data_IF_459828856825
#
_entry.id   IF_459828856825
#
_cell.length_a   1.000
_cell.length_b   1.000
_cell.length_c   1.000
_cell.angle_alpha   90.00
_cell.angle_beta   90.00
_cell.angle_gamma   90.00
#
_symmetry.space_group_name_H-M   'P 1'
#
loop_
_entity.id
_entity.type
_entity.pdbx_description
1 polymer ?
#
# COMPACT_ATOMS: atom_id res chain seq x y z
N UNK A 1 -9.83 -18.13 17.84
CA UNK A 1 -8.24 -17.51 17.16
C UNK A 1 -8.52 -17.15 15.91
N UNK A 2 -9.07 -16.43 15.49
CA UNK A 2 -9.27 -16.37 14.29
C UNK A 2 -7.66 -15.92 12.64
N UNK A 3 -7.69 -16.78 12.40
CA UNK A 3 -6.55 -16.59 11.30
C UNK A 3 -7.41 -15.20 11.07
N UNK A 4 -5.72 -14.13 10.61
CA UNK A 4 -5.64 -13.14 9.98
C UNK A 4 -5.23 -13.72 8.61
N UNK A 5 -6.61 -13.54 7.93
CA UNK A 5 -6.72 -13.42 6.78
C UNK A 5 -5.60 -12.42 6.13
N UNK A 6 -4.45 -12.76 5.08
CA UNK A 6 -3.42 -11.87 4.81
C UNK A 6 -4.55 -11.57 3.26
N UNK A 7 -4.44 -10.37 3.10
CA UNK A 7 -5.85 -9.70 2.10
C UNK A 7 -5.17 -8.57 1.22
N UNK A 8 -4.09 -8.64 1.25
CA UNK A 8 -3.30 -7.43 0.53
C UNK A 8 -1.72 -7.71 0.60
N UNK A 9 -0.89 -6.82 -0.68
CA UNK A 9 0.08 -7.58 -0.18
C UNK A 9 0.82 -5.93 -1.13
N UNK A 10 1.79 -5.32 -0.07
CA UNK A 10 2.97 -4.62 -0.19
C UNK A 10 3.80 -4.84 -0.91
N UNK A 11 4.42 -3.66 -2.41
CA UNK A 11 5.58 -3.98 -2.55
C UNK A 11 6.15 -2.16 -2.46
N UNK A 12 7.28 -2.11 -1.49
CA UNK A 12 8.16 -0.87 -1.42
C UNK A 12 9.02 -0.79 -2.45
N UNK A 13 9.14 0.42 -3.19
CA UNK A 13 10.22 0.20 -4.21
C UNK A 13 10.84 1.22 -3.81
N UNK A 14 12.35 1.98 -4.24
CA UNK A 14 12.70 3.05 -4.07
C UNK A 14 13.56 3.14 -5.66
N UNK A 15 14.00 4.25 -5.74
CA UNK A 15 15.03 4.44 -6.99
C UNK A 15 16.04 3.26 -7.32
N UNK A 16 16.66 2.80 -6.33
CA UNK A 16 17.80 2.00 -6.72
C UNK A 16 17.21 0.69 -6.09
N UNK A 17 16.20 0.45 -5.66
CA UNK A 17 16.18 -1.27 -5.09
C UNK A 17 14.31 -1.30 -5.21
N UNK A 18 14.06 -2.62 -5.54
CA UNK A 18 12.77 -3.28 -5.28
C UNK A 18 13.07 -4.41 -3.94
N UNK A 19 12.03 -4.02 -2.88
CA UNK A 19 11.86 -4.70 -1.78
C UNK A 19 11.01 -6.30 -2.09
N UNK A 20 11.11 -7.35 -1.33
CA UNK A 20 10.36 -8.68 -1.68
C UNK A 20 9.28 -7.65 -0.90
N UNK A 21 8.15 -8.34 -1.63
CA UNK A 21 6.59 -8.55 -1.83
C UNK A 21 6.25 -8.79 0.34
N UNK A 22 5.43 -7.94 0.63
CA UNK A 22 4.89 -8.16 2.32
C UNK A 22 3.61 -8.47 2.07
N UNK A 23 3.61 -9.86 2.42
CA UNK A 23 1.47 -9.55 2.94
C UNK A 23 0.96 -9.26 4.10
N UNK A 24 0.27 -8.52 3.57
CA UNK A 24 -0.60 -8.03 4.98
C UNK A 24 -2.06 -8.05 5.35
N UNK A 25 -2.48 -7.72 6.09
CA UNK A 25 -3.89 -7.97 6.58
C UNK A 25 -4.59 -6.79 6.56
N UNK A 26 -5.98 -6.75 5.89
CA UNK A 26 -6.52 -5.75 5.33
C UNK A 26 -6.68 -4.25 6.39
N UNK A 27 -6.43 -4.40 7.89
CA UNK A 27 -6.67 -3.50 8.81
C UNK A 27 -5.68 -2.99 8.98
N UNK A 28 -4.38 -3.60 8.40
CA UNK A 28 -3.28 -2.76 8.85
C UNK A 28 -2.92 -1.96 7.66
N UNK A 29 -3.43 -2.27 6.11
CA UNK A 29 -3.64 -1.67 5.35
C UNK A 29 -3.96 -0.25 5.34
N UNK A 30 -5.60 -0.91 5.77
CA UNK A 30 -6.56 0.51 6.16
C UNK A 30 -5.66 1.61 7.28
N UNK A 31 -4.93 1.38 8.09
CA UNK A 31 -4.70 2.07 8.89
C UNK A 31 -3.20 3.12 8.57
N UNK A 32 -2.26 2.01 7.40
CA UNK A 32 -1.44 2.63 6.67
C UNK A 32 -2.09 3.62 6.22
N UNK A 33 -2.37 3.42 5.15
CA UNK A 33 -2.97 4.49 3.89
C UNK A 33 -3.49 5.55 5.02
N UNK A 34 -4.65 4.95 5.69
CA UNK A 34 -5.24 6.84 6.66
C UNK A 34 -4.27 7.47 7.41
N UNK A 35 -3.01 6.83 7.88
CA UNK A 35 -2.32 7.17 8.44
C UNK A 35 -1.31 8.17 7.34
N UNK A 36 -1.28 7.95 6.11
CA UNK A 36 -0.08 8.27 5.13
C UNK A 36 -0.97 9.61 4.28
N UNK A 37 -2.36 9.45 4.52
CA UNK A 37 -3.34 10.66 4.21
C UNK A 37 -3.07 11.82 4.94
N UNK A 38 -3.12 11.30 6.48
CA UNK A 38 -3.18 12.45 7.26
C UNK A 38 -1.47 12.86 7.49
N UNK A 39 -0.40 12.46 6.95
CA UNK A 39 1.04 12.75 6.92
C UNK A 39 1.29 13.83 6.05
N UNK A 40 1.26 15.01 6.50
CA UNK A 40 1.24 16.13 5.45
C UNK A 40 2.55 16.62 5.26
N UNK A 41 3.69 16.30 5.76
CA UNK A 41 5.25 16.32 5.73
C UNK A 41 6.37 15.04 5.35
N UNK A 42 5.54 14.05 5.50
CA UNK A 42 6.19 13.00 5.05
C UNK A 42 5.59 12.38 3.77
N UNK A 43 4.97 12.85 3.47
CA UNK A 43 4.18 12.13 2.20
C UNK A 43 3.43 13.15 1.21
N UNK A 44 3.50 12.88 0.04
CA UNK A 44 3.87 13.65 -1.41
C UNK A 44 2.55 14.08 -1.62
N UNK A 45 2.38 11.97 -2.08
CA UNK A 45 0.82 11.91 -2.66
C UNK A 45 0.14 10.59 -2.25
N UNK A 46 -1.10 10.35 -1.98
CA UNK A 46 -1.72 9.35 -1.61
C UNK A 46 -2.92 8.79 -3.36
N UNK A 47 -2.66 7.81 -3.50
CA UNK A 47 -3.33 7.81 -4.91
C UNK A 47 -4.55 6.64 -4.81
N UNK A 48 -5.23 5.86 -4.68
CA UNK A 48 -5.91 4.57 -5.07
C UNK A 48 -7.16 4.98 -6.37
N UNK A 49 -6.72 3.51 -7.20
CA UNK A 49 -7.19 3.02 -8.45
C UNK A 49 -7.77 1.83 -8.02
N UNK A 50 -8.88 1.83 -8.76
CA UNK A 50 -9.84 0.78 -8.79
C UNK A 50 -9.43 -0.13 -10.09
N UNK A 51 -9.13 -1.27 -10.24
CA UNK A 51 -8.65 -2.40 -11.08
C UNK A 51 -9.14 -3.73 -11.25
N UNK A 52 -8.97 -4.33 -12.87
CA UNK A 52 -9.21 -5.78 -12.20
C UNK A 52 -7.91 -5.97 -12.51
N UNK A 53 -7.06 -7.76 -11.65
CA UNK A 53 -6.34 -7.68 -11.36
C UNK A 53 -6.33 -8.85 -13.31
N UNK A 54 -5.07 -9.32 -12.97
CA UNK A 54 -4.88 -10.11 -14.64
C UNK A 54 -6.00 -11.74 -14.51
N UNK A 55 -6.33 -12.25 -13.40
CA UNK A 55 -7.02 -13.13 -12.75
C UNK A 55 -8.26 -12.86 -13.13
N UNK A 56 -8.54 -11.40 -12.72
CA UNK A 56 -10.00 -11.44 -13.15
C UNK A 56 -10.65 -10.81 -12.08
N UNK A 57 -9.97 -10.78 -10.84
CA UNK A 57 -10.39 -10.33 -9.48
C UNK A 57 -10.53 -8.43 -9.73
N UNK A 58 -11.47 -8.53 -8.77
CA UNK A 58 -11.12 -6.97 -8.09
C UNK A 58 -10.04 -6.34 -7.35
N UNK A 59 -9.81 -5.51 -7.97
CA UNK A 59 -8.64 -5.07 -6.90
C UNK A 59 -8.56 -3.28 -6.44
N UNK A 60 -7.78 -2.70 -5.42
CA UNK A 60 -7.57 -1.18 -5.25
C UNK A 60 -6.15 -1.85 -5.29
N UNK A 61 -5.39 -0.97 -5.74
CA UNK A 61 -4.27 -0.06 -5.98
C UNK A 61 -4.26 0.87 -5.15
N UNK A 62 -3.45 1.16 -3.89
CA UNK A 62 -3.17 2.27 -2.99
C UNK A 62 -1.45 2.09 -3.81
N UNK A 63 -1.23 3.73 -3.89
CA UNK A 63 -0.12 4.05 -4.07
C UNK A 63 -0.08 5.18 -3.10
N UNK A 64 1.28 5.33 -2.43
CA UNK A 64 1.65 6.13 -1.40
C UNK A 64 3.21 6.75 -2.11
N UNK A 65 3.28 7.96 -2.26
CA UNK A 65 4.67 8.30 -2.49
C UNK A 65 5.05 9.83 -0.90
N UNK A 66 6.07 8.73 -1.04
CA UNK A 66 7.00 9.76 0.17
C UNK A 66 7.64 11.05 -0.48
N UNK A 67 7.79 12.20 0.75
CA UNK A 67 8.33 12.86 0.09
C UNK A 67 9.48 13.16 0.05
N UNK A 68 10.59 14.00 -0.54
CA UNK A 68 11.78 13.95 -0.82
C UNK A 68 12.10 14.55 0.82
N UNK A 69 13.50 13.78 1.17
CA UNK A 69 13.71 13.94 2.77
C UNK A 69 12.94 12.83 3.89
N UNK A 70 11.85 12.29 3.99
CA UNK A 70 11.27 11.08 4.52
C UNK A 70 12.45 10.20 4.92
N UNK A 71 13.00 9.85 3.91
CA UNK A 71 13.62 8.60 4.14
C UNK A 71 15.02 8.94 4.03
N UNK A 72 15.91 8.60 5.41
CA UNK A 72 17.48 8.88 4.70
C UNK A 72 17.99 8.56 3.73
N UNK A 73 19.09 8.82 3.03
CA UNK A 73 19.93 8.60 2.21
C UNK A 73 18.65 7.91 0.41
N UNK A 74 17.65 8.10 0.61
CA UNK A 74 16.76 7.70 -0.12
C UNK A 74 15.80 8.69 -0.98
N UNK A 75 16.00 9.49 -2.11
CA UNK A 75 15.38 10.30 -2.69
C UNK A 75 13.36 10.19 -2.89
N UNK A 76 13.93 8.85 -3.71
CA UNK A 76 12.06 8.87 -3.69
C UNK A 76 11.98 6.97 -3.17
N UNK A 77 10.51 6.73 -2.42
CA UNK A 77 10.53 5.49 -1.75
C UNK A 77 8.87 5.58 -2.06
N UNK A 78 7.95 4.45 -2.57
CA UNK A 78 7.27 4.17 -2.98
C UNK A 78 6.60 2.92 -2.34
N UNK A 79 5.54 2.99 -1.65
CA UNK A 79 4.55 1.90 -1.22
C UNK A 79 3.47 1.49 -1.84
N UNK A 80 3.28 0.80 -2.39
CA UNK A 80 2.30 0.47 -3.57
C UNK A 80 1.75 -1.34 -2.86
N UNK A 81 0.26 -1.18 -2.55
CA UNK A 81 -0.58 -1.72 -1.84
C UNK A 81 -1.79 -2.29 -3.40
N UNK A 82 -1.38 -3.52 -3.21
CA UNK A 82 -2.48 -4.45 -3.58
C UNK A 82 -3.45 -5.29 -2.82
N UNK A 83 -4.85 -4.43 -3.34
CA UNK A 83 -5.59 -4.61 -2.11
C UNK A 83 -6.95 -5.66 -2.81
N UNK A 84 -7.48 -6.90 -2.80
CA UNK A 84 -8.39 -7.49 -3.48
C UNK A 84 -9.75 -6.78 -2.65
N UNK A 85 -10.48 -6.08 -3.47
CA UNK A 85 -12.08 -5.25 -3.21
C UNK A 85 -12.57 -6.15 -2.44
N UNK A 86 -12.87 -7.69 -2.27
CA UNK A 86 -13.36 -8.37 -1.30
C UNK A 86 -12.82 -8.24 0.13
N UNK A 87 -11.48 -7.81 0.30
CA UNK A 87 -11.17 -7.11 1.53
C UNK A 87 -11.39 -6.19 2.57
N UNK A 88 -11.68 -5.15 1.19
CA UNK A 88 -12.66 -3.97 2.10
C UNK A 88 -13.97 -3.90 2.02
N UNK A 89 -14.39 -5.24 1.64
CA UNK A 89 -16.06 -5.38 1.78
C UNK A 89 -16.35 -6.42 3.07
N UNK A 90 -15.57 -7.12 3.32
CA UNK A 90 -15.96 -8.18 4.22
C UNK A 90 -16.25 -7.84 5.64
N UNK A 91 -16.91 -6.44 6.25
CA UNK A 91 -17.19 -6.12 7.11
C UNK A 91 -18.23 -5.95 7.68
#
# INVERSE_FOLDING_TARGET
MTAKQLAATLYTRTAERTYRPEHLNADTVRRLIRRARTNRTGVEAVHIYECTGRDGTAVHIAYIRYAPDHWSNVTDVLDVYEIPTAALTDL
#
